data_IF_559018367243
#
_entry.id   IF_559018367243
#
_cell.length_a   1.000
_cell.length_b   1.000
_cell.length_c   1.000
_cell.angle_alpha   90.00
_cell.angle_beta   90.00
_cell.angle_gamma   90.00
#
_symmetry.space_group_name_H-M   'P 1'
#
loop_
_entity.id
_entity.type
_entity.pdbx_description
1 polymer ?
#
# COMPACT_ATOMS: atom_id res chain seq x y z
N UNK A 1 -7.62 -11.17 66.50
CA UNK A 1 -8.37 -11.56 65.28
C UNK A 1 -7.82 -12.11 64.32
N UNK A 2 -7.85 -13.11 63.22
CA UNK A 2 -8.21 -14.72 63.65
C UNK A 2 -9.70 -14.85 62.99
N UNK A 3 -10.15 -15.24 62.16
CA UNK A 3 -9.99 -16.49 61.20
C UNK A 3 -9.89 -16.38 60.03
N UNK A 4 -9.28 -16.41 58.75
CA UNK A 4 -8.36 -17.87 58.40
C UNK A 4 -9.84 -19.78 58.45
N UNK A 5 -9.19 -19.96 57.58
CA UNK A 5 -9.98 -21.14 57.04
C UNK A 5 -9.98 -21.38 55.20
N UNK A 6 -9.25 -21.85 54.80
CA UNK A 6 -9.15 -23.55 54.70
C UNK A 6 -10.76 -24.59 54.41
N UNK A 7 -10.90 -25.48 53.48
CA UNK A 7 -11.95 -26.03 52.80
C UNK A 7 -11.27 -26.83 52.44
N UNK A 8 -11.77 -28.28 52.83
CA UNK A 8 -10.88 -29.75 53.03
C UNK A 8 -11.58 -30.42 51.73
N UNK A 9 -10.41 -31.65 51.04
CA UNK A 9 -10.69 -32.64 50.07
C UNK A 9 -11.90 -33.23 50.62
N UNK A 10 -12.85 -33.39 49.65
CA UNK A 10 -13.39 -35.01 49.76
C UNK A 10 -13.66 -35.76 48.70
N UNK A 11 -13.74 -36.93 48.55
CA UNK A 11 -13.15 -37.60 47.38
C UNK A 11 -14.58 -37.99 46.37
N UNK A 12 -14.33 -38.19 45.41
CA UNK A 12 -15.03 -39.07 44.22
C UNK A 12 -14.60 -40.02 43.64
N UNK A 13 -15.38 -40.98 43.23
CA UNK A 13 -14.58 -42.38 42.67
C UNK A 13 -14.74 -42.24 41.03
N UNK A 14 -13.60 -42.43 40.40
CA UNK A 14 -13.71 -43.56 39.00
C UNK A 14 -14.49 -44.81 38.86
N UNK A 15 -15.30 -44.66 38.22
CA UNK A 15 -15.70 -46.10 37.80
C UNK A 15 -14.53 -46.73 36.65
N UNK A 16 -14.59 -47.95 36.56
CA UNK A 16 -13.68 -49.04 36.38
C UNK A 16 -13.71 -49.59 34.45
N UNK A 17 -12.61 -49.84 33.76
CA UNK A 17 -12.48 -49.90 32.61
C UNK A 17 -13.01 -51.70 32.60
N UNK A 18 -13.78 -52.57 31.79
CA UNK A 18 -13.81 -53.49 31.49
C UNK A 18 -13.20 -54.24 30.24
N UNK A 19 -12.74 -55.11 30.18
CA UNK A 19 -11.36 -56.28 29.87
C UNK A 19 -11.96 -57.35 29.00
N UNK A 20 -10.88 -57.22 27.12
CA UNK A 20 -11.08 -58.14 26.42
C UNK A 20 -12.22 -58.24 25.66
N UNK A 21 -12.14 -59.26 24.49
CA UNK A 21 -11.21 -59.60 23.51
C UNK A 21 -10.34 -59.43 22.15
N UNK A 22 -9.76 -59.92 22.25
CA UNK A 22 -8.69 -59.54 21.12
C UNK A 22 -9.61 -60.44 19.64
N UNK A 23 -10.00 -60.23 18.61
CA UNK A 23 -10.49 -60.83 17.03
C UNK A 23 -9.89 -60.28 15.91
N UNK A 24 -9.12 -61.62 15.51
CA UNK A 24 -8.47 -60.84 14.23
C UNK A 24 -9.41 -61.04 12.93
N UNK A 25 -10.09 -60.05 12.05
CA UNK A 25 -10.88 -60.70 10.72
C UNK A 25 -10.87 -59.24 9.92
N UNK A 26 -10.00 -59.88 8.94
CA UNK A 26 -9.71 -59.01 7.49
C UNK A 26 -11.28 -58.75 6.99
N UNK A 27 -11.02 -57.01 7.01
CA UNK A 27 -12.46 -57.21 5.80
C UNK A 27 -11.74 -55.71 4.43
N UNK A 28 -11.74 -56.44 3.69
CA UNK A 28 -11.38 -55.53 2.22
C UNK A 28 -11.84 -53.67 2.18
N UNK A 29 -11.37 -53.01 2.42
CA UNK A 29 -10.80 -51.69 1.81
C UNK A 29 -12.01 -51.18 0.21
N UNK A 30 -13.47 -51.19 0.38
CA UNK A 30 -14.07 -50.56 -0.91
C UNK A 30 -13.38 -49.23 -0.66
N UNK A 31 -12.63 -48.85 -1.40
CA UNK A 31 -12.14 -47.71 -1.88
C UNK A 31 -13.18 -47.44 -2.95
N UNK A 32 -14.48 -46.39 -2.27
CA UNK A 32 -15.07 -45.59 -3.33
C UNK A 32 -14.65 -44.35 -3.51
N UNK A 33 -14.14 -44.35 -4.68
CA UNK A 33 -13.90 -42.87 -5.31
C UNK A 33 -14.98 -42.29 -5.56
N UNK A 34 -14.84 -41.05 -4.32
CA UNK A 34 -15.54 -39.59 -4.41
C UNK A 34 -15.34 -39.17 -5.43
N UNK A 35 -15.78 -39.36 -6.72
CA UNK A 35 -15.86 -38.42 -7.65
C UNK A 35 -15.81 -36.93 -7.26
N UNK A 36 -15.00 -36.02 -7.05
CA UNK A 36 -15.54 -34.47 -6.23
C UNK A 36 -15.69 -33.66 -7.79
N UNK A 37 -17.53 -33.85 -8.07
CA UNK A 37 -17.92 -33.38 -8.77
C UNK A 37 -17.85 -31.53 -8.49
N UNK A 38 -17.28 -30.88 -9.31
CA UNK A 38 -16.75 -29.47 -9.45
C UNK A 38 -17.97 -28.84 -9.69
N UNK A 39 -18.64 -28.31 -8.46
CA UNK A 39 -19.74 -27.20 -8.77
C UNK A 39 -19.22 -25.93 -8.79
N UNK A 40 -19.30 -25.52 -10.20
CA UNK A 40 -18.90 -23.90 -10.47
C UNK A 40 -18.95 -23.20 -9.48
N UNK A 41 -19.05 -22.51 -8.44
CA UNK A 41 -18.96 -21.89 -7.47
C UNK A 41 -19.00 -20.19 -8.00
N UNK A 42 -19.81 -19.48 -7.91
CA UNK A 42 -19.73 -18.09 -8.61
C UNK A 42 -18.55 -17.68 -7.49
N UNK A 43 -17.64 -16.46 -8.09
CA UNK A 43 -16.71 -15.99 -6.73
C UNK A 43 -17.50 -15.38 -6.32
N UNK A 44 -17.09 -14.92 -5.11
CA UNK A 44 -17.23 -13.41 -4.15
C UNK A 44 -16.60 -12.25 -5.20
N UNK A 45 -17.25 -11.28 -5.56
CA UNK A 45 -17.24 -9.98 -5.95
C UNK A 45 -16.41 -8.98 -5.36
N UNK A 46 -15.09 -8.58 -5.37
CA UNK A 46 -14.84 -7.35 -4.69
C UNK A 46 -14.68 -6.15 -5.43
N UNK A 47 -14.86 -4.98 -5.02
CA UNK A 47 -14.54 -3.85 -6.21
C UNK A 47 -13.29 -3.34 -5.70
N UNK A 48 -12.23 -2.76 -6.60
CA UNK A 48 -10.91 -2.10 -6.05
C UNK A 48 -10.95 -0.56 -6.93
N UNK A 49 -11.14 0.37 -6.24
CA UNK A 49 -10.65 1.74 -6.80
C UNK A 49 -9.53 2.61 -6.49
N UNK A 50 -9.10 2.77 -7.38
CA UNK A 50 -7.67 2.95 -7.60
C UNK A 50 -7.47 4.47 -8.48
N UNK A 51 -6.60 5.26 -8.64
CA UNK A 51 -6.13 6.33 -9.23
C UNK A 51 -5.41 7.01 -8.51
N UNK A 52 -4.73 8.01 -8.97
CA UNK A 52 -3.49 9.06 -8.01
C UNK A 52 -4.10 9.96 -7.21
N UNK A 53 -3.38 10.59 -5.98
CA UNK A 53 -3.36 11.05 -5.77
C UNK A 53 -4.76 12.57 -6.34
N UNK A 54 -5.21 13.17 -5.39
CA UNK A 54 -6.24 14.26 -6.09
C UNK A 54 -7.44 13.62 -7.12
N UNK A 55 -7.43 12.29 -7.20
CA UNK A 55 -8.77 11.84 -8.25
C UNK A 55 -9.90 11.52 -7.49
N UNK A 56 -9.92 12.41 -6.71
CA UNK A 56 -11.66 12.00 -5.92
C UNK A 56 -11.70 10.34 -5.93
N UNK A 57 -11.00 9.71 -5.23
CA UNK A 57 -11.76 7.75 -4.64
C UNK A 57 -12.33 7.94 -3.73
N UNK A 58 -11.75 8.86 -2.73
CA UNK A 58 -12.57 8.67 -1.24
C UNK A 58 -14.19 9.16 -1.51
N UNK A 59 -14.64 10.15 -2.24
CA UNK A 59 -15.61 10.54 -2.20
C UNK A 59 -16.51 9.55 -3.12
N UNK A 60 -16.19 9.17 -4.18
CA UNK A 60 -16.85 7.82 -5.20
C UNK A 60 -16.62 6.52 -4.19
N UNK A 61 -15.72 5.99 -3.33
CA UNK A 61 -15.55 5.33 -2.64
C UNK A 61 -17.01 5.18 -1.50
N UNK A 62 -16.51 6.07 -0.89
CA UNK A 62 -17.90 6.76 0.51
C UNK A 62 -19.22 6.59 -0.46
N UNK A 63 -19.72 7.02 -1.42
CA UNK A 63 -21.05 7.05 -2.00
C UNK A 63 -21.52 5.46 -2.94
N UNK A 64 -20.32 4.67 -3.38
CA UNK A 64 -21.37 3.63 -3.55
C UNK A 64 -20.67 2.66 -2.23
N UNK A 65 -19.88 2.78 -1.22
CA UNK A 65 -20.59 1.75 -0.52
C UNK A 65 -21.80 2.39 0.17
N UNK A 66 -22.59 2.85 0.51
CA UNK A 66 -23.57 3.54 1.20
C UNK A 66 -24.96 2.87 -0.19
N UNK A 67 -24.40 2.91 -1.51
CA UNK A 67 -25.29 2.33 -2.02
C UNK A 67 -25.26 0.62 -2.16
N UNK A 68 -24.46 0.10 -1.98
CA UNK A 68 -24.04 -1.53 -2.32
C UNK A 68 -23.89 -2.05 -0.71
N UNK A 69 -24.48 -1.28 0.40
CA UNK A 69 -24.19 -1.94 1.67
C UNK A 69 -22.72 -2.23 1.67
N UNK A 70 -22.14 -1.83 1.57
CA UNK A 70 -20.16 -2.15 1.29
C UNK A 70 -19.78 -1.35 2.53
N UNK A 71 -18.47 -1.68 2.47
CA UNK A 71 -17.28 -1.42 3.58
C UNK A 71 -16.20 -1.47 2.72
N UNK A 72 -15.66 -0.10 3.49
CA UNK A 72 -14.31 0.46 2.61
C UNK A 72 -13.04 -0.14 3.01
N UNK A 73 -12.03 -0.96 2.17
CA UNK A 73 -10.76 -1.21 2.90
C UNK A 73 -9.88 0.20 2.32
N UNK A 74 -9.05 0.61 3.16
CA UNK A 74 -8.07 1.59 2.58
C UNK A 74 -6.62 0.72 2.47
N UNK A 75 -6.52 1.12 1.01
CA UNK A 75 -5.05 0.65 0.23
C UNK A 75 -4.15 1.81 0.00
N UNK A 76 -3.93 2.61 1.06
CA UNK A 76 -3.02 3.37 1.39
C UNK A 76 -1.83 3.07 2.20
N UNK A 77 -0.48 3.65 2.40
CA UNK A 77 0.60 3.10 3.24
C UNK A 77 0.55 4.55 4.15
N UNK A 78 -0.16 5.22 4.53
CA UNK A 78 -0.37 6.74 5.53
C UNK A 78 -1.28 6.33 6.53
N UNK A 79 -2.39 6.09 5.81
CA UNK A 79 -4.06 6.26 6.19
C UNK A 79 -3.73 5.23 7.37
N UNK A 80 -3.14 4.10 8.09
CA UNK A 80 -3.05 2.96 9.03
C UNK A 80 -2.54 3.85 9.88
N UNK A 81 -1.69 4.91 10.13
CA UNK A 81 -0.95 5.45 10.92
C UNK A 81 -1.80 6.60 11.71
N UNK A 82 -2.49 6.33 13.08
CA UNK A 82 -2.80 7.46 14.46
C UNK A 82 -2.12 8.92 14.18
N UNK A 83 -3.16 9.80 14.19
CA UNK A 83 -2.43 11.13 14.26
C UNK A 83 -1.99 12.15 13.15
N UNK A 84 -2.11 10.93 12.35
CA UNK A 84 -1.61 11.99 10.16
C UNK A 84 -2.26 11.52 9.36
N UNK A 85 -3.49 12.74 9.85
CA UNK A 85 -4.66 12.51 8.94
C UNK A 85 -4.98 13.57 8.38
N UNK A 86 -4.26 14.54 7.88
CA UNK A 86 -4.02 15.86 6.88
C UNK A 86 -3.25 15.62 6.04
N UNK A 87 -1.79 15.48 5.89
CA UNK A 87 -1.22 15.14 5.02
C UNK A 87 -1.49 13.83 4.38
N UNK A 88 -2.05 12.97 4.68
CA UNK A 88 -2.75 11.72 4.34
C UNK A 88 -3.78 11.81 3.42
N UNK A 89 -4.85 12.50 3.96
CA UNK A 89 -6.18 12.74 3.78
C UNK A 89 -7.21 11.71 4.11
N UNK A 90 -7.12 11.45 5.00
CA UNK A 90 -7.65 10.36 5.77
C UNK A 90 -9.73 10.52 5.57
N UNK A 91 -10.61 9.80 5.38
CA UNK A 91 -11.85 9.91 5.41
C UNK A 91 -12.45 10.94 6.81
N UNK A 92 -12.99 11.78 6.57
CA UNK A 92 -12.88 12.36 8.19
C UNK A 92 -13.89 11.77 8.97
N UNK A 93 -13.95 12.04 10.65
CA UNK A 93 -14.41 11.33 11.75
C UNK A 93 -16.33 10.92 11.10
N UNK A 94 -16.64 12.17 10.85
CA UNK A 94 -18.19 11.72 9.92
C UNK A 94 -18.13 10.70 8.83
N UNK A 95 -17.80 10.52 7.70
CA UNK A 95 -17.36 10.11 6.41
C UNK A 95 -17.08 8.40 7.24
N UNK A 96 -16.27 8.37 8.08
CA UNK A 96 -15.94 7.16 8.87
C UNK A 96 -17.19 6.02 9.94
N UNK A 97 -18.02 7.35 10.14
CA UNK A 97 -19.45 7.14 10.74
C UNK A 97 -20.47 6.44 9.91
N UNK A 98 -20.17 7.18 9.09
CA UNK A 98 -21.57 6.57 8.15
C UNK A 98 -20.94 5.49 7.20
N UNK A 99 -20.00 5.12 7.25
CA UNK A 99 -19.38 4.12 6.33
C UNK A 99 -18.10 3.39 7.15
N UNK A 100 -18.09 2.09 7.42
CA UNK A 100 -16.68 1.62 7.82
C UNK A 100 -15.88 1.15 7.45
N UNK A 101 -14.81 2.36 7.59
CA UNK A 101 -13.37 1.63 7.02
C UNK A 101 -12.31 1.11 7.91
N UNK A 102 -11.52 0.04 6.80
CA UNK A 102 -10.80 -0.74 8.00
C UNK A 102 -9.40 -0.38 6.86
N UNK A 103 -8.36 -0.69 8.03
CA UNK A 103 -6.77 -0.37 8.20
C UNK A 103 -6.65 1.08 7.74
N UNK A 104 -7.94 1.92 8.61
CA UNK A 104 -6.81 3.53 9.03
C UNK A 104 -6.70 3.40 10.59
N UNK A 105 -5.81 3.97 11.12
CA UNK A 105 -5.86 4.19 12.68
C UNK A 105 -5.67 2.76 13.59
N UNK A 106 -4.47 1.82 12.71
CA UNK A 106 -4.44 0.92 13.38
C UNK A 106 -2.96 0.60 13.99
N UNK A 107 -1.84 1.73 13.33
CA UNK A 107 -0.54 1.72 14.25
C UNK A 107 -0.18 3.20 14.58
N UNK A 108 0.28 2.87 15.38
CA UNK A 108 1.63 4.05 15.74
C UNK A 108 2.20 5.41 14.94
N UNK A 109 2.49 6.15 14.66
CA UNK A 109 3.75 6.56 13.15
C UNK A 109 5.75 5.93 14.16
N UNK A 110 5.67 5.62 14.78
CA UNK A 110 6.74 4.91 14.98
C UNK A 110 7.01 3.23 14.72
N UNK A 111 5.90 2.75 14.35
CA UNK A 111 5.56 1.39 13.67
C UNK A 111 5.64 0.72 12.40
N UNK A 112 6.66 -0.19 11.80
CA UNK A 112 6.77 -0.20 10.56
C UNK A 112 5.52 -1.20 9.74
N UNK A 113 4.40 -0.58 8.80
CA UNK A 113 3.86 -1.06 8.17
C UNK A 113 4.59 -1.39 6.71
N UNK A 114 4.34 -3.20 6.50
CA UNK A 114 4.38 -3.79 5.48
C UNK A 114 3.73 -4.06 4.23
N UNK A 115 3.85 -4.16 3.22
CA UNK A 115 2.86 -4.51 2.14
C UNK A 115 2.52 -6.48 2.28
N UNK A 116 3.29 -6.83 3.25
CA UNK A 116 3.58 -8.20 3.37
C UNK A 116 1.86 -8.38 4.88
N UNK A 117 1.95 -7.89 5.19
CA UNK A 117 0.94 -7.35 6.84
C UNK A 117 0.23 -6.71 5.66
N UNK A 118 0.20 -5.40 5.11
CA UNK A 118 -1.26 -4.71 4.10
C UNK A 118 -1.60 -6.35 3.34
N UNK A 119 -1.34 -7.18 3.25
CA UNK A 119 -2.21 -8.37 2.08
C UNK A 119 -2.68 -8.97 3.46
N UNK A 120 -2.28 -9.63 4.52
CA UNK A 120 -3.16 -10.29 5.84
C UNK A 120 -4.27 -9.66 5.58
N UNK A 121 -3.98 -8.61 6.13
CA UNK A 121 -4.81 -7.78 7.06
C UNK A 121 -5.84 -7.38 5.94
N UNK A 122 -6.08 -6.68 4.73
CA UNK A 122 -7.01 -6.88 3.85
C UNK A 122 -7.49 -7.79 3.51
N UNK A 123 -6.96 -8.61 3.29
CA UNK A 123 -7.48 -10.03 2.97
C UNK A 123 -8.34 -10.64 3.75
N UNK A 124 -7.94 -10.37 5.32
CA UNK A 124 -8.81 -11.04 6.38
C UNK A 124 -9.87 -9.88 6.86
N UNK A 125 -10.08 -8.88 6.46
CA UNK A 125 -11.25 -7.34 6.38
C UNK A 125 -12.21 -7.85 5.24
N UNK A 126 -11.72 -8.48 4.06
CA UNK A 126 -12.25 -8.55 2.74
C UNK A 126 -13.12 -9.98 3.62
N UNK A 127 -12.50 -11.24 3.84
CA UNK A 127 -13.22 -12.50 4.19
C UNK A 127 -14.53 -11.73 5.64
N UNK A 128 -14.17 -11.30 5.98
CA UNK A 128 -15.03 -10.83 7.37
C UNK A 128 -15.87 -9.95 6.74
N UNK A 129 -16.08 -8.82 5.69
CA UNK A 129 -16.97 -8.23 5.03
C UNK A 129 -18.19 -8.88 4.50
N UNK A 130 -17.17 -9.97 3.44
CA UNK A 130 -17.97 -10.86 2.77
C UNK A 130 -19.27 -11.91 3.57
N UNK A 131 -18.46 -12.29 4.79
CA UNK A 131 -19.34 -13.24 5.15
C UNK A 131 -20.38 -12.18 6.41
N UNK A 132 -20.46 -11.12 6.44
CA UNK A 132 -21.11 -10.45 6.75
C UNK A 132 -22.80 -10.11 5.92
N UNK A 133 -22.30 -10.67 4.45
CA UNK A 133 -23.25 -9.90 3.74
C UNK A 133 -23.05 -9.19 3.11
N UNK A 134 -21.82 -8.03 3.05
CA UNK A 134 -21.54 -7.11 2.73
C UNK A 134 -20.59 -6.83 1.56
N UNK A 135 -20.42 -5.56 1.42
CA UNK A 135 -19.67 -5.57 -0.26
C UNK A 135 -18.51 -5.06 -0.02
N UNK A 136 -17.30 -5.69 0.06
CA UNK A 136 -16.03 -5.39 0.34
C UNK A 136 -15.90 -4.27 -0.89
N UNK A 137 -15.04 -2.80 -0.83
CA UNK A 137 -14.88 -1.94 -1.28
C UNK A 137 -13.27 -1.24 -0.81
N UNK A 138 -12.43 -1.80 -1.86
CA UNK A 138 -11.47 -1.47 -1.38
C UNK A 138 -10.53 -0.57 -2.27
N UNK A 139 -10.20 0.60 -1.36
CA UNK A 139 -9.74 2.18 -2.36
C UNK A 139 -8.04 2.23 -1.60
N UNK A 140 -7.52 3.26 -2.78
CA UNK A 140 -5.94 3.96 -2.39
C UNK A 140 -5.42 4.09 -3.73
N UNK A 141 -3.87 3.75 -3.51
CA UNK A 141 -3.26 4.28 -4.64
C UNK A 141 -1.86 3.45 -4.56
N UNK A 142 -1.59 2.79 -3.41
CA UNK A 142 0.14 1.93 -3.20
C UNK A 142 -0.15 0.72 -4.22
N UNK A 143 0.18 1.08 -5.33
CA UNK A 143 0.60 -0.06 -6.69
C UNK A 143 0.79 -1.39 -6.16
N UNK A 144 1.74 -1.66 -5.25
CA UNK A 144 2.47 -2.85 -4.95
C UNK A 144 1.34 -3.38 -3.85
N UNK A 145 0.84 -2.56 -2.87
CA UNK A 145 0.25 -3.48 -2.07
C UNK A 145 -1.43 -3.88 -2.83
N UNK A 146 -1.81 -3.03 -3.74
CA UNK A 146 -2.94 -3.35 -4.77
C UNK A 146 -2.64 -4.66 -5.53
N UNK A 147 -1.54 -4.82 -5.62
CA UNK A 147 -0.78 -5.68 -6.88
C UNK A 147 -1.18 -7.31 -6.02
N UNK A 148 -0.27 -6.94 -4.78
CA UNK A 148 -0.06 -8.09 -3.83
C UNK A 148 -1.55 -9.16 -3.54
N UNK A 149 -2.49 -8.02 -3.15
CA UNK A 149 -3.54 -7.83 -2.63
C UNK A 149 -4.62 -8.60 -3.85
N UNK A 150 -4.58 -7.91 -5.23
CA UNK A 150 -5.35 -8.86 -6.20
C UNK A 150 -4.92 -10.11 -6.84
N UNK A 151 -3.02 -10.02 -6.95
CA UNK A 151 -2.43 -12.05 -7.76
C UNK A 151 -1.85 -12.33 -6.43
N UNK A 152 -1.81 -11.99 -5.22
CA UNK A 152 -1.02 -13.10 -4.18
C UNK A 152 0.03 -12.19 -4.21
N UNK A 153 0.65 -12.57 -2.47
CA UNK A 153 1.71 -12.12 -2.10
C UNK A 153 2.95 -13.36 -2.60
N UNK A 154 4.17 -13.06 -2.88
CA UNK A 154 5.41 -14.43 -2.86
C UNK A 154 5.56 -14.70 -1.40
N UNK A 155 5.62 -16.20 -1.54
CA UNK A 155 6.41 -16.56 -0.44
C UNK A 155 7.77 -16.24 -0.30
N UNK A 156 8.32 -15.08 0.80
CA UNK A 156 9.75 -14.88 0.72
C UNK A 156 9.65 -14.89 2.47
N UNK A 157 10.12 -15.33 2.59
CA UNK A 157 10.68 -15.49 4.56
C UNK A 157 10.35 -14.23 5.38
N UNK A 158 9.97 -13.71 6.23
CA UNK A 158 9.99 -12.36 6.90
C UNK A 158 11.51 -13.14 7.98
N UNK A 159 12.63 -11.90 7.67
CA UNK A 159 13.71 -11.98 8.52
C UNK A 159 13.65 -12.14 10.35
N UNK A 160 14.11 -12.45 11.15
CA UNK A 160 14.45 -12.54 12.41
C UNK A 160 14.83 -11.39 12.16
N UNK A 161 14.65 -10.70 13.78
CA UNK A 161 15.06 -8.98 14.11
C UNK A 161 16.71 -9.45 14.37
N UNK A 162 17.08 -10.47 14.56
CA UNK A 162 18.63 -10.92 14.52
C UNK A 162 19.20 -10.89 13.70
N UNK A 163 18.67 -11.06 12.67
CA UNK A 163 19.17 -11.58 11.11
C UNK A 163 19.22 -10.18 10.90
N UNK A 164 18.27 -9.12 10.80
CA UNK A 164 18.23 -7.99 10.20
C UNK A 164 19.02 -7.53 10.83
N UNK A 165 19.38 -7.36 12.17
CA UNK A 165 20.14 -6.05 13.10
C UNK A 165 21.92 -7.40 12.65
N UNK A 166 22.14 -8.30 12.00
CA UNK A 166 23.46 -8.58 11.62
C UNK A 166 23.37 -8.08 10.40
N UNK A 167 22.60 -8.33 9.38
CA UNK A 167 22.73 -7.81 7.97
C UNK A 167 22.53 -6.34 8.03
N UNK A 168 21.80 -5.50 8.54
CA UNK A 168 22.68 -3.70 9.26
C UNK A 168 23.86 -3.49 9.38
N UNK A 169 24.32 -4.39 10.56
CA UNK A 169 25.53 -4.23 10.85
C UNK A 169 26.86 -4.52 9.66
N UNK A 170 26.50 -5.90 9.30
CA UNK A 170 27.37 -6.02 8.09
C UNK A 170 27.46 -5.02 6.83
N UNK A 171 26.68 -4.39 6.89
CA UNK A 171 26.09 -3.06 5.88
C UNK A 171 26.85 -1.66 6.33
N UNK A 172 26.57 -1.54 7.59
CA UNK A 172 26.28 0.37 8.18
C UNK A 172 27.81 0.74 7.69
N UNK A 173 28.83 -0.53 7.57
CA UNK A 173 30.22 0.40 7.73
C UNK A 173 30.75 1.22 6.21
N UNK A 174 29.91 0.16 5.08
CA UNK A 174 30.28 0.60 3.38
C UNK A 174 28.76 1.38 3.22
N UNK A 175 27.74 1.81 3.96
CA UNK A 175 26.76 2.50 3.91
C UNK A 175 27.48 4.11 4.45
N UNK A 176 27.99 3.93 5.23
CA UNK A 176 28.72 5.42 6.17
C UNK A 176 29.84 5.86 5.13
N UNK A 177 30.99 4.82 4.49
CA UNK A 177 31.81 4.77 3.74
C UNK A 177 31.75 5.19 2.38
N UNK A 178 30.59 4.98 2.25
CA UNK A 178 29.60 5.12 0.64
C UNK A 178 30.42 4.20 -0.55
N UNK A 179 30.81 2.92 0.21
CA UNK A 179 31.20 1.79 -0.75
C UNK A 179 30.19 0.99 -1.49
N UNK A 180 29.46 1.24 -2.42
CA UNK A 180 28.31 0.77 -2.60
C UNK A 180 28.73 -0.40 -3.96
N UNK A 181 30.29 -0.36 -4.35
CA UNK A 181 30.43 -1.57 -5.02
C UNK A 181 30.86 -2.35 -4.07
N UNK A 182 31.93 -2.30 -3.59
CA UNK A 182 31.92 -3.79 -2.03
C UNK A 182 30.83 -4.02 -1.33
N UNK A 183 29.79 -3.21 -1.78
CA UNK A 183 28.54 -3.56 -0.90
C UNK A 183 27.79 -4.47 -1.64
N UNK A 184 27.40 -4.11 -2.91
CA UNK A 184 27.09 -5.63 -4.05
C UNK A 184 27.81 -6.35 -4.28
N UNK A 185 29.32 -6.58 -4.21
CA UNK A 185 29.77 -7.61 -3.99
C UNK A 185 29.09 -8.70 -3.10
N UNK A 186 29.63 -8.16 -1.95
CA UNK A 186 29.22 -8.81 -0.73
C UNK A 186 27.51 -9.71 -0.79
N UNK A 187 26.59 -9.04 -1.54
CA UNK A 187 25.57 -9.76 -1.54
C UNK A 187 25.56 -10.38 -3.22
N UNK A 188 26.06 -10.32 -4.17
CA UNK A 188 26.38 -11.12 -5.08
C UNK A 188 27.66 -12.62 -4.44
N UNK A 189 28.30 -12.09 -3.68
CA UNK A 189 29.00 -13.02 -3.35
C UNK A 189 28.43 -14.17 -2.47
N UNK A 190 27.19 -13.56 -1.49
CA UNK A 190 26.13 -14.40 -0.98
C UNK A 190 25.46 -15.05 -1.51
N UNK A 191 24.98 -14.83 -2.94
CA UNK A 191 24.08 -15.51 -3.82
C UNK A 191 23.10 -15.06 -4.72
N UNK A 192 22.79 -13.51 -4.54
CA UNK A 192 22.20 -12.75 -5.11
C UNK A 192 23.17 -12.14 -6.51
N UNK A 193 23.63 -12.64 -7.51
CA UNK A 193 23.86 -11.86 -8.83
C UNK A 193 22.95 -10.40 -9.35
N UNK A 194 21.45 -10.67 -9.24
CA UNK A 194 20.79 -9.39 -9.53
C UNK A 194 21.05 -8.47 -9.00
N UNK A 195 22.33 -8.39 -7.67
CA UNK A 195 22.42 -7.32 -6.91
C UNK A 195 23.17 -6.48 -7.82
N UNK A 196 23.95 -6.57 -9.04
CA UNK A 196 24.99 -5.88 -9.84
C UNK A 196 23.70 -5.28 -10.92
N UNK A 197 22.49 -5.25 -10.76
CA UNK A 197 21.49 -4.78 -11.41
C UNK A 197 20.66 -3.65 -10.60
N UNK A 198 21.34 -3.53 -9.34
CA UNK A 198 20.69 -2.35 -8.82
C UNK A 198 20.48 -0.87 -8.75
N UNK A 199 20.21 0.02 -8.39
CA UNK A 199 20.04 1.55 -8.79
C UNK A 199 20.92 1.74 -7.57
N UNK A 200 22.14 2.61 -8.41
CA UNK A 200 23.52 3.08 -7.35
C UNK A 200 22.68 3.31 -6.39
N UNK A 201 22.97 3.33 -5.27
CA UNK A 201 22.88 3.64 -3.25
C UNK A 201 21.12 3.12 -2.72
N UNK A 202 20.75 1.98 -3.46
CA UNK A 202 19.64 1.31 -3.08
C UNK A 202 19.97 0.40 -2.25
N UNK A 203 20.82 0.66 -0.84
CA UNK A 203 20.91 0.43 0.21
C UNK A 203 19.77 -0.76 0.40
N UNK A 204 18.44 0.08 0.54
CA UNK A 204 17.29 -1.03 0.90
C UNK A 204 17.10 -2.08 0.34
N UNK A 205 17.44 -1.87 -0.86
CA UNK A 205 17.09 -3.51 -1.84
C UNK A 205 17.96 -4.20 -1.70
N UNK A 206 19.41 -3.58 -1.40
CA UNK A 206 20.81 -4.44 -0.85
C UNK A 206 20.67 -5.31 0.02
N UNK A 207 20.19 -4.70 1.69
CA UNK A 207 20.19 -5.50 3.06
C UNK A 207 18.82 -6.12 2.50
N UNK A 208 17.47 -5.49 1.90
CA UNK A 208 16.39 -6.77 2.18
C UNK A 208 17.15 -7.73 1.02
N UNK A 209 18.03 -8.03 0.06
CA UNK A 209 18.30 -9.26 -0.55
C UNK A 209 19.57 -10.10 0.45
N UNK A 210 20.25 -9.19 1.20
CA UNK A 210 20.83 -10.08 1.78
C UNK A 210 20.32 -10.69 3.15
N UNK A 211 18.94 -9.78 3.57
CA UNK A 211 18.24 -10.60 4.61
C UNK A 211 17.88 -11.56 4.11
N UNK A 212 16.85 -11.57 2.87
CA UNK A 212 16.75 -13.30 2.23
C UNK A 212 17.02 -14.19 2.04
N UNK A 213 18.71 -14.51 1.59
CA UNK A 213 19.37 -14.97 1.79
C UNK A 213 19.86 -15.44 2.89
N UNK A 214 20.24 -14.97 3.67
CA UNK A 214 20.42 -14.98 5.43
C UNK A 214 19.55 -16.05 5.89
N UNK A 215 18.11 -15.61 5.76
CA UNK A 215 16.88 -16.26 6.13
C UNK A 215 16.72 -17.33 5.65
N UNK A 216 16.88 -17.94 4.52
CA UNK A 216 16.08 -18.62 3.24
C UNK A 216 17.47 -19.97 2.65
N UNK A 217 18.50 -19.25 2.55
CA UNK A 217 19.50 -20.09 1.79
C UNK A 217 19.64 -19.62 0.21
N UNK A 218 18.40 -19.01 -0.11
CA UNK A 218 17.94 -18.67 -1.46
C UNK A 218 18.29 -17.16 -1.99
N UNK A 219 18.18 -16.51 -3.03
CA UNK A 219 18.15 -15.54 -3.45
C UNK A 219 17.00 -14.66 -3.82
N UNK A 220 16.35 -13.41 -3.54
CA UNK A 220 15.04 -12.99 -3.60
C UNK A 220 14.42 -13.85 -5.06
N UNK A 221 14.86 -13.61 -6.09
CA UNK A 221 14.40 -14.37 -6.85
C UNK A 221 14.15 -15.91 -7.37
N UNK A 222 14.91 -16.69 -6.46
CA UNK A 222 14.08 -17.81 -6.52
C UNK A 222 12.95 -18.11 -6.14
N UNK A 223 12.13 -17.17 -5.25
CA UNK A 223 10.81 -17.31 -4.49
C UNK A 223 10.00 -16.31 -5.85
N UNK A 224 9.07 -17.09 -6.34
CA UNK A 224 7.84 -16.65 -7.37
C UNK A 224 7.03 -15.68 -7.07
N UNK A 225 6.70 -14.87 -7.65
CA UNK A 225 6.17 -13.72 -7.75
C UNK A 225 4.59 -13.61 -8.45
N UNK A 226 3.83 -14.24 -7.85
CA UNK A 226 2.25 -14.91 -8.49
C UNK A 226 1.95 -13.92 -9.73
N UNK A 227 2.48 -12.22 -9.44
CA UNK A 227 1.52 -11.47 -10.41
C UNK A 227 2.91 -12.04 -11.93
N UNK A 228 3.51 -12.50 -11.81
CA UNK A 228 4.38 -12.47 -13.31
C UNK A 228 3.59 -13.41 -13.75
N UNK A 229 3.67 -15.01 -13.18
CA UNK A 229 2.61 -15.81 -14.00
C UNK A 229 1.18 -15.03 -14.96
N UNK A 230 0.64 -13.88 -14.01
CA UNK A 230 -0.65 -13.26 -14.80
C UNK A 230 0.15 -12.59 -16.41
N UNK A 231 1.16 -12.02 -16.22
CA UNK A 231 1.95 -10.99 -16.80
C UNK A 231 2.36 -11.19 -18.12
N UNK A 232 2.55 -12.78 -18.57
CA UNK A 232 3.89 -13.28 -19.01
C UNK A 232 2.68 -14.07 -20.26
N UNK A 233 1.03 -14.26 -19.46
CA UNK A 233 -0.02 -14.85 -20.40
C UNK A 233 -0.30 -13.45 -21.41
N UNK A 234 -0.76 -12.21 -20.29
CA UNK A 234 -1.37 -11.53 -21.58
C UNK A 234 -0.40 -10.44 -22.46
N UNK A 235 1.30 -10.78 -22.24
CA UNK A 235 2.02 -10.23 -22.79
C UNK A 235 3.37 -11.41 -23.51
N UNK A 236 2.86 -12.04 -24.34
CA UNK A 236 3.71 -13.26 -24.72
C UNK A 236 5.22 -12.78 -25.14
N UNK A 237 5.36 -11.54 -25.55
CA UNK A 237 6.90 -10.49 -26.14
C UNK A 237 7.77 -10.27 -25.37
N UNK A 238 7.54 -9.92 -23.99
CA UNK A 238 8.38 -9.81 -23.08
C UNK A 238 8.67 -10.73 -22.05
N UNK A 239 9.33 -12.06 -23.17
CA UNK A 239 10.22 -13.04 -22.47
C UNK A 239 11.72 -12.46 -22.12
N UNK A 240 11.69 -12.02 -21.14
CA UNK A 240 13.50 -11.89 -20.67
C UNK A 240 14.25 -13.05 -21.04
N UNK A 241 15.79 -13.26 -21.52
CA UNK A 241 16.22 -14.28 -22.15
C UNK A 241 16.23 -15.03 -20.89
N UNK A 242 15.66 -16.37 -20.84
CA UNK A 242 16.04 -17.46 -19.64
C UNK A 242 16.89 -18.33 -20.84
N UNK A 243 18.53 -18.37 -20.87
CA UNK A 243 18.62 -19.51 -22.15
C UNK A 243 18.61 -20.97 -21.61
N UNK A 244 18.26 -21.33 -22.87
CA UNK A 244 18.50 -22.64 -23.53
C UNK A 244 18.29 -23.81 -22.25
N UNK A 245 17.08 -24.22 -21.08
CA UNK A 245 16.72 -25.10 -21.35
C UNK A 245 15.42 -25.65 -21.66
N UNK A 246 15.01 -26.86 -22.26
CA UNK A 246 13.52 -27.11 -22.59
C UNK A 246 12.81 -27.82 -21.74
N UNK A 247 11.35 -26.76 -21.29
CA UNK A 247 11.00 -27.06 -19.42
C UNK A 247 10.63 -29.01 -19.62
N UNK A 248 10.77 -29.32 -18.49
CA UNK A 248 10.77 -30.53 -18.12
C UNK A 248 9.04 -30.86 -17.68
N UNK A 249 8.58 -31.79 -17.98
CA UNK A 249 6.99 -32.04 -17.88
C UNK A 249 6.53 -31.88 -16.24
N UNK A 250 7.86 -31.52 -15.16
CA UNK A 250 7.13 -31.31 -14.50
C UNK A 250 6.95 -29.62 -14.22
N UNK A 251 7.53 -29.12 -15.12
CA UNK A 251 7.24 -27.55 -15.26
C UNK A 251 6.27 -26.87 -15.91
N UNK A 252 5.83 -27.94 -16.80
CA UNK A 252 3.99 -28.31 -17.39
C UNK A 252 3.22 -27.98 -15.94
N UNK A 253 3.50 -28.80 -15.14
CA UNK A 253 2.22 -28.80 -13.82
C UNK A 253 2.28 -27.43 -13.27
N UNK A 254 3.56 -26.78 -13.26
CA UNK A 254 3.65 -25.79 -12.15
C UNK A 254 3.61 -24.37 -13.48
N UNK A 255 3.16 -24.31 -14.45
CA UNK A 255 2.73 -23.03 -15.09
C UNK A 255 1.17 -23.36 -15.23
N UNK A 256 0.53 -23.95 -14.46
CA UNK A 256 -1.02 -24.13 -14.27
C UNK A 256 -1.34 -22.49 -13.33
N UNK A 257 -2.89 -21.68 -14.06
CA UNK A 257 -2.76 -20.13 -13.40
C UNK A 257 -3.04 -20.78 -11.90
N UNK A 258 -2.61 -19.68 -11.16
CA UNK A 258 -3.02 -19.61 -9.63
C UNK A 258 -4.65 -18.94 -10.11
N UNK A 259 -5.56 -19.92 -10.06
CA UNK A 259 -6.72 -18.94 -9.83
C UNK A 259 -6.95 -17.53 -8.92
N UNK A 260 -7.48 -16.76 -9.23
CA UNK A 260 -7.87 -15.74 -8.58
C UNK A 260 -8.96 -16.29 -7.45
N UNK A 261 -8.72 -15.59 -5.97
CA UNK A 261 -9.51 -15.98 -5.22
C UNK A 261 -10.70 -15.45 -4.91
N UNK A 262 -11.42 -13.89 -5.82
CA UNK A 262 -12.09 -13.46 -5.93
C UNK A 262 -12.31 -12.71 -7.44
N UNK A 263 -14.10 -12.94 -7.77
CA UNK A 263 -14.12 -11.85 -8.63
C UNK A 263 -13.61 -9.91 -8.58
N UNK A 264 -12.32 -9.87 -8.88
CA UNK A 264 -11.85 -8.55 -8.96
C UNK A 264 -12.59 -7.64 -9.58
N UNK A 265 -13.03 -6.77 -9.54
CA UNK A 265 -13.84 -5.32 -10.62
C UNK A 265 -12.54 -3.96 -10.46
N UNK A 266 -11.66 -3.92 -10.97
CA UNK A 266 -10.96 -3.11 -10.81
C UNK A 266 -11.06 -2.18 -11.80
N UNK A 267 -10.77 -0.66 -10.96
CA UNK A 267 -11.48 0.70 -11.89
C UNK A 267 -10.13 1.95 -11.52
N UNK A 268 -9.60 2.76 -12.32
CA UNK A 268 -8.87 3.59 -12.16
C UNK A 268 -9.20 4.65 -12.77
N UNK A 269 -9.16 5.87 -11.47
CA UNK A 269 -9.63 7.37 -11.48
C UNK A 269 -8.59 7.95 -12.07
N UNK A 270 -8.76 8.15 -12.90
CA UNK A 270 -7.72 9.75 -13.59
C UNK A 270 -8.63 11.22 -14.51
N UNK A 271 -7.73 11.71 -14.08
CA UNK A 271 -8.85 13.27 -14.73
C UNK A 271 -6.88 13.36 -16.27
N UNK A 272 -7.31 15.10 -17.05
CA UNK A 272 -6.41 14.98 -17.87
C UNK A 272 -5.31 15.32 -16.86
N UNK A 273 -3.83 15.89 -16.90
CA UNK A 273 -2.78 15.49 -15.98
C UNK A 273 -2.27 17.10 -15.61
N UNK A 274 -2.90 17.91 -16.61
CA UNK A 274 -2.66 19.70 -16.46
C UNK A 274 -4.14 19.74 -14.53
N UNK A 275 -5.22 19.29 -15.45
CA UNK A 275 -6.13 19.59 -14.34
C UNK A 275 -5.70 18.59 -12.78
N UNK A 276 -5.27 17.54 -12.83
CA UNK A 276 -4.76 16.82 -11.88
C UNK A 276 -3.40 17.48 -10.89
N UNK A 277 -2.46 17.65 -11.91
CA UNK A 277 -1.90 19.03 -11.32
C UNK A 277 -2.16 20.10 -9.97
N UNK A 278 -3.18 20.89 -11.24
CA UNK A 278 -3.79 21.90 -10.61
C UNK A 278 -4.60 21.38 -9.23
N UNK A 279 -5.64 20.16 -9.33
CA UNK A 279 -6.00 19.89 -8.19
C UNK A 279 -4.96 19.28 -6.59
N UNK A 280 -3.82 18.74 -7.21
CA UNK A 280 -2.90 18.25 -6.11
C UNK A 280 -2.48 19.78 -5.57
N UNK A 281 -1.76 20.71 -6.84
CA UNK A 281 -1.23 21.66 -5.93
C UNK A 281 -2.08 22.57 -5.00
N UNK A 282 -3.39 22.47 -4.93
CA UNK A 282 -4.15 23.33 -4.51
C UNK A 282 -4.52 22.34 -3.15
N UNK A 283 -4.68 21.12 -3.51
CA UNK A 283 -4.42 20.34 -2.19
C UNK A 283 -3.44 20.37 -1.07
N UNK A 284 -2.29 20.72 -1.69
CA UNK A 284 -1.12 20.77 -1.01
C UNK A 284 -1.04 22.43 -0.20
N UNK A 285 -1.77 23.30 -0.86
CA UNK A 285 -2.06 24.65 0.13
C UNK A 285 -3.59 23.88 1.11
N UNK A 286 -4.15 23.83 1.03
CA UNK A 286 -5.22 23.22 1.64
C UNK A 286 -4.94 22.48 2.91
N UNK A 287 -4.02 21.14 2.62
CA UNK A 287 -3.46 20.87 3.72
C UNK A 287 -2.39 21.34 4.84
N UNK A 288 -1.78 22.79 4.45
CA UNK A 288 -0.94 23.81 5.19
C UNK A 288 -2.00 24.33 5.90
N UNK A 289 -3.44 25.08 5.44
CA UNK A 289 -4.25 25.65 6.33
C UNK A 289 -4.69 24.86 7.60
N UNK A 290 -5.04 23.04 6.92
CA UNK A 290 -5.53 22.41 7.57
C UNK A 290 -4.69 21.40 8.90
N UNK A 291 -3.59 22.33 9.09
CA UNK A 291 -2.22 21.88 10.00
C UNK A 291 -1.59 21.03 9.73
N UNK A 292 -1.51 20.59 8.36
CA UNK A 292 -0.17 19.21 8.01
C UNK A 292 1.36 19.41 9.15
N UNK A 293 1.45 21.03 9.47
CA UNK A 293 2.41 21.38 10.15
C UNK A 293 1.89 21.20 11.55
N UNK A 294 1.50 20.89 12.03
CA UNK A 294 1.00 20.66 14.01
C UNK A 294 1.77 19.14 13.80
N UNK A 295 0.88 18.34 12.65
CA UNK A 295 1.17 16.82 12.39
C UNK A 295 2.65 16.31 12.45
N UNK A 296 3.16 17.26 11.45
CA UNK A 296 4.84 16.98 11.26
C UNK A 296 5.89 17.23 12.44
N UNK A 297 5.14 18.59 12.82
CA UNK A 297 5.90 19.00 14.22
C UNK A 297 5.74 18.04 15.53
N UNK A 298 3.99 17.50 15.54
CA UNK A 298 3.74 16.05 16.58
C UNK A 298 4.98 15.34 16.16
N UNK A 299 5.33 14.52 15.14
CA UNK A 299 6.28 13.26 14.88
C UNK A 299 7.67 13.71 15.24
N UNK A 300 8.24 14.85 14.97
CA UNK A 300 9.19 15.70 15.55
C UNK A 300 9.26 15.55 17.29
N UNK A 301 8.59 15.92 17.99
CA UNK A 301 8.08 16.01 19.45
C UNK A 301 7.91 14.74 19.71
N UNK A 302 8.01 13.84 19.10
CA UNK A 302 7.68 12.12 19.38
C UNK A 302 9.55 11.82 19.15
N UNK A 303 9.88 12.72 18.67
CA UNK A 303 11.52 12.17 18.80
C UNK A 303 11.86 11.39 17.30
N UNK A 304 10.85 11.21 16.19
CA UNK A 304 10.51 10.61 14.81
C UNK A 304 11.42 12.01 14.25
N UNK A 305 12.93 11.20 13.55
CA UNK A 305 13.33 12.06 12.59
C UNK A 305 12.85 11.72 11.09
N UNK A 306 12.78 13.13 9.70
CA UNK A 306 12.53 12.93 8.72
C UNK A 306 13.44 11.29 8.11
N UNK A 307 12.20 10.86 7.12
CA UNK A 307 13.24 9.29 6.51
C UNK A 307 13.62 8.22 7.00
N UNK A 308 13.05 8.51 8.40
CA UNK A 308 13.52 7.08 9.68
C UNK A 308 12.32 6.08 9.05
N UNK A 309 11.33 6.23 8.67
CA UNK A 309 10.78 5.08 8.45
C UNK A 309 9.49 5.16 7.50
N UNK A 310 7.86 4.19 7.37
CA UNK A 310 7.11 4.46 6.46
C UNK A 310 6.46 6.06 6.58
N UNK A 311 6.39 6.49 7.82
CA UNK A 311 5.72 7.34 8.00
C UNK A 311 6.42 8.85 7.74
N UNK A 312 7.28 8.79 8.15
CA UNK A 312 8.20 10.23 8.13
C UNK A 312 8.64 10.31 6.74
N UNK A 313 8.61 8.71 5.80
CA UNK A 313 9.01 8.84 4.56
C UNK A 313 8.02 9.66 3.85
N UNK A 314 6.81 9.80 4.01
CA UNK A 314 5.35 10.05 3.50
C UNK A 314 5.61 11.41 2.65
N UNK A 315 5.02 11.95 1.90
CA UNK A 315 4.95 13.17 1.52
C UNK A 315 4.17 13.50 1.86
N UNK A 316 4.70 15.47 2.08
CA UNK A 316 3.80 16.12 2.75
C UNK A 316 4.61 16.41 4.18
N UNK A 317 4.74 15.18 5.15
CA UNK A 317 4.81 15.01 6.30
C UNK A 317 6.78 15.12 6.20
N UNK A 318 7.41 14.39 4.98
CA UNK A 318 8.67 14.52 5.00
C UNK A 318 9.05 15.96 4.81
N UNK A 319 8.76 16.57 3.49
CA UNK A 319 9.15 17.80 3.33
C UNK A 319 8.71 18.99 4.59
N UNK A 320 7.18 18.85 5.39
CA UNK A 320 7.04 19.28 6.47
C UNK A 320 8.29 19.43 7.97
N UNK A 321 8.75 18.12 7.84
CA UNK A 321 9.35 17.82 9.53
C UNK A 321 10.92 18.32 9.03
N UNK A 322 11.14 18.00 7.61
CA UNK A 322 12.46 18.74 7.41
C UNK A 322 13.06 20.35 7.08
N UNK A 323 11.20 20.68 6.73
CA UNK A 323 11.20 22.54 7.29
C UNK A 323 11.29 22.91 8.13
N UNK A 324 10.42 22.45 9.04
CA UNK A 324 10.83 22.50 10.80
C UNK A 324 11.98 22.40 11.06
N UNK A 325 12.80 21.42 10.86
CA UNK A 325 13.76 21.38 11.63
C UNK A 325 15.04 22.35 11.15
N UNK A 326 14.70 23.11 9.99
CA UNK A 326 15.21 24.17 9.66
C UNK A 326 14.97 25.30 10.45
N UNK A 327 13.53 25.24 10.27
CA UNK A 327 13.07 26.63 11.33
C UNK A 327 14.04 26.82 12.68
N UNK A 328 13.89 25.20 13.36
CA UNK A 328 14.50 25.00 14.44
C UNK A 328 16.24 25.80 14.69
N UNK A 329 16.74 24.95 13.71
CA UNK A 329 18.42 25.21 13.79
C UNK A 329 18.50 27.56 13.34
N UNK A 330 17.39 27.70 12.97
CA UNK A 330 17.37 28.92 12.84
C UNK A 330 16.58 29.85 14.09
N UNK A 331 16.31 28.98 15.07
CA UNK A 331 15.86 29.60 16.27
C UNK A 331 14.46 29.79 16.16
N UNK A 332 13.48 29.27 15.64
CA UNK A 332 12.45 29.04 15.48
C UNK A 332 12.07 30.21 14.39
N UNK A 333 12.90 30.76 13.17
CA UNK A 333 12.45 31.59 12.57
C UNK A 333 12.62 30.91 10.94
N UNK A 334 11.66 31.32 10.17
CA UNK A 334 11.95 31.46 8.57
C UNK A 334 11.90 32.76 7.95
N UNK A 335 11.97 32.94 6.98
CA UNK A 335 11.89 33.39 5.61
C UNK A 335 10.28 33.34 4.74
N UNK A 336 9.77 34.17 4.38
CA UNK A 336 8.94 34.10 3.43
C UNK A 336 9.50 33.34 1.96
N UNK A 337 10.35 33.73 1.97
CA UNK A 337 11.16 32.78 0.64
C UNK A 337 11.18 31.17 1.14
N UNK A 338 11.82 30.57 2.46
CA UNK A 338 11.91 29.90 2.51
C UNK A 338 10.39 28.77 2.71
N UNK A 339 9.29 29.46 3.07
CA UNK A 339 8.31 28.86 2.94
C UNK A 339 7.86 28.76 1.69
N UNK A 340 7.85 29.76 0.91
CA UNK A 340 7.68 29.31 -0.32
C UNK A 340 8.73 27.99 -1.34
N UNK A 341 9.86 28.38 -0.91
CA UNK A 341 10.64 27.19 -1.30
C UNK A 341 10.42 25.26 -1.04
N UNK A 342 9.79 25.35 0.36
CA UNK A 342 9.02 24.22 0.92
C UNK A 342 7.72 24.20 0.27
N UNK A 343 6.96 24.81 0.15
CA UNK A 343 5.78 24.57 -0.48
C UNK A 343 5.61 23.99 -1.65
N UNK A 344 6.79 24.84 -2.84
CA UNK A 344 7.26 24.30 -4.28
C UNK A 344 7.66 22.74 -4.22
N UNK A 345 8.55 22.24 -2.91
CA UNK A 345 8.72 20.89 -3.59
C UNK A 345 8.25 19.98 -3.15
N UNK A 346 7.21 20.42 -1.48
CA UNK A 346 5.85 19.79 -1.28
C UNK A 346 5.23 19.09 -2.84
N UNK A 347 4.58 20.65 -3.35
CA UNK A 347 3.75 20.43 -4.71
C UNK A 347 4.69 19.95 -5.80
N UNK A 348 6.12 19.99 -5.75
CA UNK A 348 6.48 19.03 -6.97
C UNK A 348 6.72 17.77 -6.27
N UNK A 349 7.12 16.98 -5.06
CA UNK A 349 7.04 15.66 -4.65
C UNK A 349 5.56 14.64 -4.86
N UNK A 350 4.33 15.83 -4.58
CA UNK A 350 2.97 15.30 -4.82
C UNK A 350 2.88 15.17 -6.34
N UNK A 351 2.97 16.12 -7.34
CA UNK A 351 2.80 15.39 -8.58
C UNK A 351 3.96 14.39 -8.81
N UNK A 352 4.69 14.31 -8.93
CA UNK A 352 5.68 13.30 -8.78
C UNK A 352 5.12 11.98 -8.48
N UNK A 353 4.60 12.12 -7.05
CA UNK A 353 4.28 10.47 -6.83
C UNK A 353 3.14 10.53 -7.71
N UNK A 354 1.67 11.42 -7.73
CA UNK A 354 0.73 11.03 -8.88
C UNK A 354 1.64 10.37 -10.42
N UNK A 355 2.51 10.84 -10.73
CA UNK A 355 3.12 10.83 -12.17
C UNK A 355 3.82 8.96 -12.05
N UNK A 356 4.24 8.61 -10.92
CA UNK A 356 4.23 7.56 -10.30
C UNK A 356 3.37 6.49 -10.92
N UNK A 357 2.26 6.76 -10.19
CA UNK A 357 0.84 5.92 -9.83
C UNK A 357 0.82 6.04 -11.37
N UNK A 358 0.29 6.97 -12.21
CA UNK A 358 0.02 6.64 -13.58
C UNK A 358 0.96 6.13 -14.58
N UNK A 359 2.49 5.34 -13.92
CA UNK A 359 2.97 4.55 -14.85
C UNK A 359 2.85 3.47 -14.57
N UNK A 360 3.05 2.95 -12.96
CA UNK A 360 2.65 1.62 -11.98
C UNK A 360 1.18 1.32 -13.14
N UNK A 361 0.02 2.23 -12.74
CA UNK A 361 -0.86 1.44 -13.11
C UNK A 361 -1.39 1.31 -14.50
N UNK A 362 -0.03 2.45 -15.96
CA UNK A 362 -0.98 1.96 -16.58
C UNK A 362 -0.70 0.56 -17.34
N UNK A 363 0.43 -0.30 -16.99
CA UNK A 363 0.66 -1.89 -17.06
C UNK A 363 0.33 -2.74 -16.11
N UNK A 364 -0.80 -2.00 -15.31
CA UNK A 364 -2.15 -3.41 -14.80
C UNK A 364 -3.13 -3.39 -15.69
N UNK A 365 -3.00 -3.86 -16.77
CA UNK A 365 -4.56 -4.56 -17.28
C UNK A 365 -5.97 -4.35 -16.75
N UNK A 366 -5.73 -5.61 -15.58
CA UNK A 366 -7.14 -5.37 -15.00
C UNK A 366 -7.87 -4.12 -14.22
N UNK A 367 -7.08 -3.14 -14.54
CA UNK A 367 -7.58 -1.49 -14.18
C UNK A 367 -8.69 -1.26 -15.39
N UNK A 368 -10.04 -1.09 -15.25
CA UNK A 368 -10.51 -0.29 -16.10
C UNK A 368 -11.03 1.66 -15.77
N UNK A 369 -10.12 2.53 -17.11
CA UNK A 369 -9.79 3.23 -16.75
C UNK A 369 -10.94 4.53 -16.70
N UNK A 370 -11.26 5.37 -15.74
CA UNK A 370 -12.49 6.08 -15.36
C UNK A 370 -11.86 7.84 -16.06
N UNK A 371 -12.37 8.69 -16.56
CA UNK A 371 -12.48 9.46 -16.34
C UNK A 371 -13.22 10.36 -15.00
N UNK A 372 -11.98 11.09 -14.02
CA UNK A 372 -12.75 11.42 -12.55
C UNK A 372 -13.44 12.73 -13.10
N UNK A 373 -13.14 13.59 -14.11
CA UNK A 373 -13.43 15.06 -14.57
C UNK A 373 -15.45 14.78 -14.92
N UNK A 374 -15.53 13.70 -15.25
CA UNK A 374 -17.07 14.00 -15.50
C UNK A 374 -17.83 13.46 -14.14
N UNK A 375 -19.23 13.68 -14.08
CA UNK A 375 -19.72 14.00 -13.05
C UNK A 375 -20.25 12.37 -12.08
N UNK A 376 -20.15 12.98 -10.61
CA UNK A 376 -19.59 11.72 -10.34
C UNK A 376 -20.93 10.82 -9.57
N UNK A 377 -22.18 11.48 -9.94
CA UNK A 377 -22.96 10.52 -10.07
C UNK A 377 -23.36 9.87 -11.57
N UNK A 378 -22.32 9.78 -12.66
CA UNK A 378 -22.33 9.02 -14.17
C UNK A 378 -21.48 7.90 -13.56
N UNK A 379 -20.11 8.21 -13.04
CA UNK A 379 -19.16 7.61 -12.18
C UNK A 379 -19.37 6.58 -11.43
N UNK A 380 -20.69 7.10 -10.84
CA UNK A 380 -20.69 5.79 -9.64
C UNK A 380 -22.07 5.22 -9.90
N UNK A 381 -23.14 5.63 -11.02
CA UNK A 381 -24.09 4.60 -11.63
C UNK A 381 -23.55 3.54 -12.48
N UNK A 382 -22.41 3.56 -13.03
CA UNK A 382 -21.39 3.02 -14.14
C UNK A 382 -21.08 1.98 -13.21
N UNK A 383 -20.02 2.43 -12.23
CA UNK A 383 -19.55 1.19 -11.45
C UNK A 383 -20.82 0.39 -10.28
N UNK A 384 -21.44 0.88 -10.21
CA UNK A 384 -22.83 0.19 -9.08
C UNK A 384 -23.38 -0.84 -10.50
N UNK A 385 -23.65 -0.40 -11.63
CA UNK A 385 -24.23 -0.79 -12.30
C UNK A 385 -23.18 -2.13 -13.12
N UNK A 386 -22.31 -2.06 -12.74
CA UNK A 386 -21.12 -3.17 -13.46
C UNK A 386 -20.86 -4.27 -12.57
N UNK A 387 -20.90 -3.49 -10.70
CA UNK A 387 -20.76 -4.34 -9.67
C UNK A 387 -22.22 -5.69 -9.95
N UNK A 388 -23.82 -4.91 -10.20
CA UNK A 388 -24.69 -6.45 -10.36
C UNK A 388 -25.11 -6.97 -11.52
N UNK A 389 -23.80 -6.34 -12.65
CA UNK A 389 -23.92 -7.41 -13.72
C UNK A 389 -23.64 -8.91 -14.06
N UNK A 390 -24.22 -9.30 -14.51
CA UNK A 390 -23.76 -10.94 -14.36
C UNK A 390 -23.61 -11.16 -15.90
N UNK A 391 -23.20 -10.29 -16.60
CA UNK A 391 -23.06 -10.69 -18.29
C UNK A 391 -21.15 -11.34 -18.63
N UNK A 392 -20.70 -10.76 -17.07
CA UNK A 392 -18.96 -11.52 -17.34
C UNK A 392 -18.22 -10.38 -18.44
N UNK A 393 -19.27 -9.27 -19.21
CA UNK A 393 -18.21 -8.65 -20.19
C UNK A 393 -18.68 -7.25 -19.84
N UNK A 394 -17.25 -6.20 -18.69
CA UNK A 394 -17.19 -4.90 -18.42
C UNK A 394 -16.82 -3.89 -19.64
N UNK A 395 -17.83 -3.58 -20.19
CA UNK A 395 -17.27 -2.63 -21.21
C UNK A 395 -17.65 -1.17 -20.82
N UNK A 396 -16.33 -0.08 -20.69
CA UNK A 396 -16.54 1.17 -20.39
C UNK A 396 -16.81 2.18 -21.67
N UNK A 397 -18.15 2.70 -21.24
CA UNK A 397 -18.23 3.73 -22.07
C UNK A 397 -17.41 4.65 -22.57
N UNK A 398 -17.78 5.35 -24.16
CA UNK A 398 -16.48 6.21 -24.57
C UNK A 398 -16.85 7.56 -23.55
N UNK A 399 -18.21 7.44 -23.22
CA UNK A 399 -18.10 9.24 -22.09
C UNK A 399 -17.67 9.34 -21.40
N UNK A 400 -16.96 8.08 -20.45
CA UNK A 400 -16.73 8.11 -19.49
C UNK A 400 -14.96 7.33 -19.45
N UNK A 401 -14.70 6.66 -20.50
CA UNK A 401 -13.69 6.44 -20.83
C UNK A 401 -12.20 7.49 -20.42
N UNK A 402 -11.36 6.76 -19.82
CA UNK A 402 -9.83 7.67 -20.20
C UNK A 402 -8.93 7.03 -20.36
N UNK A 403 -8.19 7.72 -21.67
CA UNK A 403 -7.26 6.93 -22.05
C UNK A 403 -6.39 7.06 -21.11
N UNK A 404 -4.91 5.87 -21.39
CA UNK A 404 -3.88 5.47 -20.47
C UNK A 404 -2.60 6.10 -20.84
N UNK A 405 -3.04 7.02 -22.21
CA UNK A 405 -1.63 7.50 -23.28
C UNK A 405 -1.97 8.73 -23.10
N UNK A 406 -0.97 9.95 -23.24
CA UNK A 406 -0.80 11.34 -24.04
C UNK A 406 -0.67 11.24 -25.04
N UNK A 407 -1.91 11.42 -25.51
CA UNK A 407 -1.89 11.12 -27.29
C UNK A 407 -1.56 12.64 -28.16
N UNK A 408 -0.85 13.88 -27.36
CA UNK A 408 -0.44 14.84 -28.12
C UNK A 408 1.00 15.65 -27.58
N UNK A 409 1.46 15.70 -28.52
CA UNK A 409 2.92 16.61 -27.76
C UNK A 409 2.64 17.66 -27.81
N UNK A 410 1.36 18.44 -28.10
CA UNK A 410 0.91 19.86 -27.16
C UNK A 410 0.37 19.90 -25.80
N UNK A 411 0.34 18.79 -25.01
CA UNK A 411 -0.35 17.98 -24.21
C UNK A 411 1.38 17.86 -23.34
N UNK A 412 2.02 17.29 -23.82
CA UNK A 412 3.45 17.13 -23.45
C UNK A 412 4.22 18.31 -23.46
N UNK A 413 4.04 19.27 -24.08
CA UNK A 413 4.94 20.96 -24.20
C UNK A 413 4.14 22.08 -23.12
N UNK A 414 2.83 21.65 -22.70
CA UNK A 414 2.17 22.21 -21.76
C UNK A 414 2.84 21.87 -20.80
N UNK A 415 2.07 20.29 -20.37
CA UNK A 415 2.95 20.10 -18.90
C UNK A 415 5.03 19.99 -18.86
N UNK A 416 5.67 20.25 -19.36
CA UNK A 416 6.57 20.93 -19.62
C UNK A 416 7.14 22.03 -19.00
N UNK A 417 6.24 22.91 -19.32
CA UNK A 417 5.91 24.56 -19.06
C UNK A 417 5.10 24.57 -17.59
N UNK A 418 4.26 23.62 -17.54
CA UNK A 418 3.84 23.48 -15.78
C UNK A 418 4.37 24.63 -14.59
N UNK A 419 3.84 25.10 -14.21
CA UNK A 419 4.50 25.42 -12.76
C UNK A 419 3.07 26.04 -11.84
N UNK A 420 2.95 25.33 -10.26
CA UNK A 420 1.85 25.76 -9.34
C UNK A 420 1.61 26.99 -9.95
N UNK A 421 0.16 27.20 -9.69
CA UNK A 421 -0.60 28.52 -9.45
C UNK A 421 -1.11 28.80 -8.11
N UNK A 422 -0.59 28.98 -7.20
CA UNK A 422 -1.33 29.26 -5.87
C UNK A 422 -2.46 30.11 -5.99
N UNK A 423 -3.54 29.49 -4.70
CA UNK A 423 -4.65 30.20 -4.92
C UNK A 423 -4.99 30.85 -3.09
N UNK A 424 -4.15 30.00 -2.49
CA UNK A 424 -4.66 30.74 -1.04
C UNK A 424 -3.10 31.65 -0.39
N UNK A 425 -1.92 30.69 -0.85
CA UNK A 425 -0.47 31.46 -0.44
C UNK A 425 -0.01 32.15 -2.31
N UNK A 426 -0.82 33.75 -2.46
CA UNK A 426 -0.67 34.70 -3.70
C UNK A 426 0.80 35.57 -3.18
N UNK A 427 0.09 36.21 -2.23
CA UNK A 427 0.48 37.50 -1.83
C UNK A 427 2.03 37.02 -0.79
N UNK A 428 3.10 37.82 -0.19
CA UNK A 428 3.73 37.75 0.89
C UNK A 428 3.08 37.86 2.47
N UNK A 429 2.41 38.27 2.44
CA UNK A 429 1.23 38.36 3.94
C UNK A 429 0.49 37.10 4.16
N UNK A 430 -0.06 36.34 3.00
CA UNK A 430 -0.70 35.16 3.27
C UNK A 430 -0.40 33.86 4.15
N UNK A 431 0.92 34.17 3.85
CA UNK A 431 1.85 33.03 5.29
C UNK A 431 2.09 33.73 6.38
N UNK A 432 2.36 34.72 6.41
CA UNK A 432 2.19 35.61 8.40
C UNK A 432 1.67 34.95 8.94
N UNK A 433 0.46 34.30 9.27
CA UNK A 433 0.09 33.25 10.87
C UNK A 433 1.06 32.12 10.46
N UNK A 434 1.07 31.65 9.46
CA UNK A 434 2.13 29.76 9.55
C UNK A 434 3.57 30.81 10.16
N UNK A 435 4.01 31.68 9.91
CA UNK A 435 5.64 32.47 10.30
C UNK A 435 5.78 32.49 11.60
N UNK A 436 4.17 33.09 11.75
CA UNK A 436 3.98 33.69 13.36
C UNK A 436 4.03 31.95 14.51
N UNK A 437 3.08 31.12 13.64
CA UNK A 437 3.10 29.72 14.44
C UNK A 437 4.57 29.15 14.33
N UNK A 438 5.13 29.03 13.59
CA UNK A 438 6.45 28.80 13.45
C UNK A 438 7.35 29.44 14.62
N UNK A 439 7.22 30.77 14.71
CA UNK A 439 8.39 31.56 15.77
C UNK A 439 7.53 30.70 17.25
N UNK A 440 6.21 30.93 17.22
CA UNK A 440 5.75 30.45 18.55
C UNK A 440 5.56 29.21 19.02
N UNK A 441 6.18 28.11 18.08
CA UNK A 441 6.09 26.63 18.22
C UNK A 441 7.60 25.99 18.45
N UNK A 442 8.28 26.53 17.33
CA UNK A 442 9.62 25.65 16.77
C UNK A 442 10.93 26.78 17.32
N UNK A 443 10.65 27.71 18.27
CA UNK A 443 11.56 27.90 18.83
C UNK A 443 11.95 27.28 20.16
N UNK A 444 13.14 26.44 20.01
CA UNK A 444 13.80 25.83 21.29
C UNK A 444 13.98 26.25 22.84
N UNK A 445 12.98 25.58 22.98
CA UNK A 445 12.91 25.92 24.99
C UNK A 445 14.14 25.35 25.28
N UNK A 446 15.62 26.24 25.81
CA UNK A 446 16.82 25.81 26.14
C UNK A 446 16.03 25.39 27.36
N UNK A 447 15.93 24.77 28.22
CA UNK A 447 16.08 23.96 29.29
C UNK A 447 16.97 23.26 30.19
#
# INVERSE_FOLDING_TARGET
MISSGIYSLRSIRLPQRPIFPSLCNGRKTLVTSSTSVSVNQKKEKVIVISGPTGAGKTRLALELAKRLNGEIISADSVQVYRGLDVGSAKPSPADRQEVPHHLIDILHPSEDYSVGQFFEDARQATKDILRSGRVPIVTGGTGLYLRWYIYGKPDVPKASREVAAQVYSEVADFERDGDWEAAVQLVVDAGDPKAQSLAANDWYRLRRSLEIIRSSGSPPSAFQVPYDSFRNQNDPSETIDTCHLKPSADELEQHKVKDLDYEFICFFLSSPRLDLYRLIDLRCEHMLSDGILSEARWLLDTGLLPNSNSATRAIGYRQAMEYLLYCREQGGMSSTRDFYYFLSEFQKASRNFAKRQLTWFRNEHIYHWLNASRPLDKVLNFIYNAYNDQSGTLHVPESLQMKKDMSNKREAAELKAYRAKNRHFVHREDCSDILDWIRSTQELIVV
#
